data_IF_204585240596
#
_entry.id   IF_204585240596
#
_cell.length_a   1.000
_cell.length_b   1.000
_cell.length_c   1.000
_cell.angle_alpha   90.00
_cell.angle_beta   90.00
_cell.angle_gamma   90.00
#
_symmetry.space_group_name_H-M   'P 1'
#
loop_
_entity.id
_entity.type
_entity.pdbx_description
1 polymer ?
#
# COMPACT_ATOMS: atom_id res chain seq x y z
N UNK A 1 18.83 -7.15 -32.65
CA UNK A 1 18.81 -8.47 -31.22
C UNK A 1 18.25 -7.75 -30.24
N UNK A 2 18.99 -6.58 -29.98
CA UNK A 2 18.64 -6.55 -28.26
C UNK A 2 16.80 -5.88 -28.27
N UNK A 3 16.12 -5.42 -29.40
CA UNK A 3 14.48 -4.89 -29.73
C UNK A 3 14.12 -6.12 -29.35
N UNK A 4 14.87 -7.03 -29.90
CA UNK A 4 13.53 -8.93 -29.76
C UNK A 4 13.08 -8.29 -27.93
N UNK A 5 14.61 -8.66 -27.69
CA UNK A 5 14.19 -8.51 -25.93
C UNK A 5 13.38 -7.66 -25.14
N UNK A 6 13.49 -6.45 -25.63
CA UNK A 6 12.45 -5.61 -25.11
C UNK A 6 11.35 -5.45 -25.29
N UNK A 7 10.80 -5.92 -26.89
CA UNK A 7 9.95 -6.18 -27.22
C UNK A 7 9.08 -7.24 -25.93
N UNK A 8 9.96 -8.17 -26.14
CA UNK A 8 9.23 -9.08 -24.87
C UNK A 8 8.91 -8.63 -23.39
N UNK A 9 9.54 -7.66 -22.97
CA UNK A 9 9.67 -7.31 -21.49
C UNK A 9 8.13 -6.09 -21.40
N UNK A 10 8.06 -5.54 -23.04
CA UNK A 10 6.73 -4.74 -23.18
C UNK A 10 5.79 -5.30 -23.00
N UNK A 11 5.63 -6.37 -23.50
CA UNK A 11 4.01 -7.58 -23.73
C UNK A 11 4.14 -7.95 -22.10
N UNK A 12 4.93 -8.02 -20.98
CA UNK A 12 4.75 -8.22 -19.71
C UNK A 12 4.16 -7.43 -19.24
N UNK A 13 4.58 -6.51 -19.28
CA UNK A 13 4.07 -4.81 -18.71
C UNK A 13 2.61 -4.96 -19.31
N UNK A 14 2.63 -4.50 -20.67
CA UNK A 14 1.12 -4.66 -21.45
C UNK A 14 -0.07 -5.94 -20.52
N UNK A 15 0.57 -6.80 -20.47
CA UNK A 15 -0.36 -8.34 -19.60
C UNK A 15 -0.36 -7.36 -18.31
N UNK A 16 0.14 -7.31 -17.38
CA UNK A 16 0.03 -6.60 -16.34
C UNK A 16 -0.93 -5.43 -16.48
N UNK A 17 -0.97 -4.69 -17.21
CA UNK A 17 -2.04 -3.81 -17.40
C UNK A 17 -2.99 -3.84 -17.75
N UNK A 18 -3.39 -4.89 -18.34
CA UNK A 18 -4.70 -5.51 -18.53
C UNK A 18 -5.97 -6.22 -17.26
N UNK A 19 -4.88 -6.68 -16.38
CA UNK A 19 -5.37 -7.07 -15.19
C UNK A 19 -5.71 -5.70 -14.51
N UNK A 20 -5.19 -4.48 -14.97
CA UNK A 20 -6.00 -3.56 -14.13
C UNK A 20 -6.67 -2.05 -15.38
N UNK A 21 -7.54 -2.93 -15.66
CA UNK A 21 -8.08 -1.87 -16.75
C UNK A 21 -9.81 -1.28 -16.38
N UNK A 22 -9.95 -2.34 -15.70
CA UNK A 22 -11.33 -1.91 -15.02
C UNK A 22 -11.05 -1.09 -13.53
N UNK A 23 -10.81 0.03 -13.66
CA UNK A 23 -10.92 1.46 -13.08
C UNK A 23 -12.40 1.79 -11.96
N UNK A 24 -12.91 1.14 -10.82
CA UNK A 24 -13.83 1.67 -10.32
C UNK A 24 -13.81 3.47 -10.08
N UNK A 25 -14.92 3.76 -10.24
CA UNK A 25 -15.29 5.24 -10.11
C UNK A 25 -15.04 5.83 -8.71
N UNK A 26 -15.14 4.88 -7.67
CA UNK A 26 -14.41 4.84 -6.54
C UNK A 26 -13.50 4.08 -5.88
N UNK A 27 -12.98 4.81 -5.37
CA UNK A 27 -11.37 3.95 -4.70
C UNK A 27 -11.42 4.03 -3.32
N UNK A 28 -11.54 2.28 -3.02
CA UNK A 28 -12.03 2.17 -1.83
C UNK A 28 -11.07 0.97 -1.70
N UNK A 29 -10.35 1.00 -0.08
CA UNK A 29 -9.45 0.47 0.63
C UNK A 29 -10.17 -0.87 1.71
N UNK A 30 -11.18 -0.70 1.60
CA UNK A 30 -11.96 -1.75 2.68
C UNK A 30 -11.61 -3.23 2.28
N UNK A 31 -10.86 -3.59 3.02
CA UNK A 31 -10.44 -5.06 3.50
C UNK A 31 -8.98 -5.22 4.12
N UNK A 32 -9.08 -6.74 3.52
CA UNK A 32 -7.57 -7.20 4.25
C UNK A 32 -6.72 -6.86 3.44
N UNK A 33 -5.03 -6.64 4.21
CA UNK A 33 -4.35 -6.73 3.03
C UNK A 33 -2.80 -6.99 3.75
N UNK A 34 -1.86 -7.84 2.58
CA UNK A 34 -0.93 -8.16 2.94
C UNK A 34 -0.12 -6.94 2.59
N UNK A 35 1.10 -6.68 3.36
CA UNK A 35 2.20 -5.83 2.61
C UNK A 35 3.46 -6.32 3.18
N UNK A 36 4.79 -5.60 2.54
CA UNK A 36 5.68 -5.77 2.59
C UNK A 36 6.67 -4.20 2.78
N UNK A 37 7.23 -4.07 3.59
CA UNK A 37 7.99 -2.79 3.36
C UNK A 37 9.73 -2.99 3.77
N UNK A 38 10.44 -2.01 3.23
CA UNK A 38 11.57 -2.04 3.05
C UNK A 38 12.34 -0.24 3.62
N UNK A 39 12.76 -0.46 4.54
CA UNK A 39 13.26 0.72 5.20
C UNK A 39 14.64 1.33 4.40
N UNK A 40 14.69 2.78 3.77
CA UNK A 40 15.86 2.71 3.10
C UNK A 40 17.31 2.41 3.85
N UNK A 41 18.05 2.25 2.58
CA UNK A 41 19.29 2.22 3.28
C UNK A 41 19.84 0.75 4.34
N UNK A 42 18.72 -0.19 4.11
CA UNK A 42 18.46 -1.83 4.66
C UNK A 42 18.48 -2.31 3.49
N UNK A 43 18.93 -4.02 3.80
CA UNK A 43 18.64 -4.53 3.01
C UNK A 43 18.06 -5.83 3.39
N UNK A 44 16.20 -4.98 4.09
CA UNK A 44 16.06 -6.28 4.46
C UNK A 44 14.51 -6.08 4.23
N UNK A 45 13.62 -6.99 4.02
CA UNK A 45 12.04 -7.17 3.70
C UNK A 45 11.10 -7.49 5.09
N UNK A 46 9.94 -6.27 5.59
CA UNK A 46 9.41 -7.11 6.36
C UNK A 46 7.99 -6.93 5.92
N UNK A 47 7.65 -7.69 6.86
CA UNK A 47 6.36 -8.49 6.60
C UNK A 47 5.38 -7.86 7.44
N UNK A 48 3.81 -7.66 6.68
CA UNK A 48 2.75 -7.03 8.17
C UNK A 48 1.49 -7.71 7.06
N UNK A 49 0.40 -7.11 7.96
CA UNK A 49 -1.28 -7.32 7.74
C UNK A 49 -2.09 -5.97 8.33
N UNK A 50 -2.81 -5.65 7.31
CA UNK A 50 -3.82 -4.80 7.70
C UNK A 50 -5.02 -5.11 7.44
N UNK A 51 -6.18 -4.24 8.07
CA UNK A 51 -7.30 -4.23 8.14
C UNK A 51 -7.93 -2.89 7.53
N UNK A 52 -9.03 -2.47 6.88
CA UNK A 52 -9.20 -1.31 6.72
C UNK A 52 -10.56 -1.48 6.54
N UNK A 53 -11.12 -0.22 7.03
CA UNK A 53 -12.71 -0.09 6.68
C UNK A 53 -12.37 1.77 5.92
N UNK A 54 -12.82 1.95 5.32
CA UNK A 54 -13.34 3.12 4.79
C UNK A 54 -14.67 3.35 4.51
N UNK A 55 -14.77 5.02 4.41
CA UNK A 55 -16.67 5.12 4.69
C UNK A 55 -16.18 6.50 4.11
N UNK A 56 -17.07 6.77 3.06
CA UNK A 56 -16.50 7.91 2.25
C UNK A 56 -14.71 7.72 2.01
N UNK A 57 -14.42 9.33 1.88
CA UNK A 57 -13.25 8.94 2.34
C UNK A 57 -12.01 9.12 3.07
N UNK A 58 -13.19 8.66 4.75
CA UNK A 58 -12.09 8.46 5.69
C UNK A 58 -11.91 7.15 5.65
N UNK A 59 -10.55 6.88 6.02
CA UNK A 59 -9.89 5.86 6.39
C UNK A 59 -9.38 4.93 8.13
N UNK A 60 -10.19 4.06 8.50
CA UNK A 60 -9.57 3.59 9.23
C UNK A 60 -9.01 1.90 9.24
N UNK A 61 -8.50 1.97 10.54
CA UNK A 61 -8.19 0.37 10.39
C UNK A 61 -6.92 0.14 11.43
N UNK A 62 -6.26 -1.12 11.20
CA UNK A 62 -5.83 -1.67 12.11
C UNK A 62 -4.13 -2.26 11.40
N UNK A 63 -3.19 -2.44 11.75
CA UNK A 63 -2.25 -3.21 11.17
C UNK A 63 -1.20 -3.82 11.81
N UNK A 64 -0.55 -4.90 11.89
CA UNK A 64 0.15 -5.57 12.70
C UNK A 64 1.62 -5.92 11.90
N UNK A 65 2.90 -5.55 12.33
CA UNK A 65 3.90 -6.29 11.69
C UNK A 65 4.87 -6.35 12.71
N UNK A 66 6.30 -6.57 12.48
CA UNK A 66 7.23 -6.54 13.23
C UNK A 66 7.59 -6.03 14.49
N UNK A 67 6.83 -4.60 13.92
CA UNK A 67 7.34 -3.45 15.30
C UNK A 67 5.90 -3.44 15.91
N UNK A 68 4.82 -3.79 16.18
CA UNK A 68 3.81 -4.20 16.64
C UNK A 68 2.66 -4.29 15.90
N UNK A 69 1.18 -3.30 16.99
CA UNK A 69 -0.12 -3.46 16.96
C UNK A 69 -0.03 -1.74 16.64
N UNK A 70 -0.95 -1.12 15.20
CA UNK A 70 -0.82 0.14 14.94
C UNK A 70 -2.31 0.50 14.76
N UNK A 71 -3.03 1.10 15.11
CA UNK A 71 -3.97 1.92 14.69
C UNK A 71 -4.08 2.52 13.62
N UNK A 72 -5.10 3.07 12.61
CA UNK A 72 -4.32 3.55 11.40
C UNK A 72 -5.62 4.69 11.05
N UNK A 73 -5.26 5.71 10.56
CA UNK A 73 -6.32 7.22 10.42
C UNK A 73 -5.88 7.45 8.72
N UNK A 74 -6.43 7.73 8.13
CA UNK A 74 -6.40 8.50 6.77
C UNK A 74 -7.66 8.93 6.24
N UNK A 75 -6.59 8.86 5.05
CA UNK A 75 -8.15 9.53 3.59
C UNK A 75 -7.42 9.05 2.39
N UNK A 76 -8.68 8.85 1.65
CA UNK A 76 -8.25 8.60 0.28
C UNK A 76 -8.77 9.94 -0.63
N UNK A 77 -8.10 10.18 -1.65
CA UNK A 77 -8.25 11.66 -2.37
C UNK A 77 -9.94 11.07 -3.15
N UNK A 78 -10.59 12.13 -3.20
CA UNK A 78 -11.76 12.20 -3.94
C UNK A 78 -11.85 11.58 -5.74
N UNK A 79 -10.76 12.31 -5.94
CA UNK A 79 -10.85 12.45 -7.53
C UNK A 79 -8.99 11.68 -7.89
N UNK A 80 -8.88 10.68 -7.57
CA UNK A 80 -7.42 9.86 -7.65
C UNK A 80 -7.19 8.57 -7.10
N UNK A 81 -6.60 7.64 -7.05
CA UNK A 81 -6.15 6.76 -6.14
C UNK A 81 -5.55 6.78 -5.47
N UNK A 82 -4.75 8.26 -4.82
CA UNK A 82 -4.13 8.68 -3.84
C UNK A 82 -4.68 8.07 -2.54
N UNK A 83 -3.50 7.75 -1.81
CA UNK A 83 -4.25 8.16 -0.21
C UNK A 83 -2.95 8.57 0.95
N UNK A 84 -3.06 8.84 2.17
CA UNK A 84 -2.84 8.83 2.87
C UNK A 84 -3.20 8.19 4.19
N UNK A 85 -2.07 7.53 4.89
CA UNK A 85 -2.87 7.06 6.28
C UNK A 85 -1.96 7.60 7.19
N UNK A 86 -2.08 7.61 8.14
CA UNK A 86 -1.30 7.71 9.92
C UNK A 86 -1.29 6.41 10.55
N UNK A 87 -0.24 6.10 10.84
CA UNK A 87 -0.56 4.57 11.97
C UNK A 87 0.04 5.10 13.81
N UNK A 88 -0.44 4.64 14.53
CA UNK A 88 -0.34 5.15 16.02
C UNK A 88 0.26 3.62 16.68
N UNK A 89 1.30 3.41 17.48
CA UNK A 89 1.22 2.19 17.90
C UNK A 89 0.43 1.78 19.08
N UNK A 90 0.07 1.04 19.44
CA UNK A 90 -1.31 1.16 20.47
C UNK A 90 -0.21 1.68 21.94
N UNK A 91 0.52 1.79 22.43
CA UNK A 91 1.48 2.31 23.30
C UNK A 91 1.82 3.59 23.15
N UNK A 92 1.32 4.18 21.95
CA UNK A 92 1.64 5.63 21.63
C UNK A 92 3.16 5.97 21.76
N UNK A 93 3.45 5.09 21.42
CA UNK A 93 5.43 5.44 21.42
C UNK A 93 6.09 4.52 20.18
N UNK A 94 5.23 5.30 19.33
CA UNK A 94 5.49 4.79 17.39
C UNK A 94 4.52 5.15 16.62
N UNK A 95 4.80 6.44 15.40
CA UNK A 95 3.91 6.50 15.03
C UNK A 95 4.74 6.30 13.20
N UNK A 96 4.17 6.13 12.26
CA UNK A 96 4.39 6.49 10.30
C UNK A 96 3.29 6.84 10.10
N UNK A 97 3.98 7.28 9.23
CA UNK A 97 3.03 8.22 7.47
C UNK A 97 3.40 7.60 6.61
N UNK A 98 2.03 7.00 6.09
CA UNK A 98 2.38 6.85 4.38
C UNK A 98 1.19 7.34 3.53
N UNK A 99 1.96 7.50 2.59
CA UNK A 99 1.29 8.01 1.24
C UNK A 99 1.62 7.33 0.28
N UNK A 100 0.36 7.28 -0.12
CA UNK A 100 0.66 5.72 -1.76
C UNK A 100 -0.39 5.85 -2.64
N UNK A 101 -0.66 5.24 -3.13
CA UNK A 101 -1.48 4.81 -4.88
C UNK A 101 -1.96 3.59 -4.58
N UNK A 102 -3.59 3.20 -4.93
CA UNK A 102 -4.07 2.10 -5.48
C UNK A 102 -3.88 1.88 -7.22
N UNK A 103 -3.40 0.97 -7.13
CA UNK A 103 -3.47 0.30 -8.37
C UNK A 103 -4.74 -1.01 -8.60
N UNK A 104 -5.81 -0.44 -9.56
CA UNK A 104 -6.56 -1.34 -9.75
C UNK A 104 -7.01 -1.95 -8.39
N UNK A 105 -7.49 -1.33 -7.53
CA UNK A 105 -7.92 -1.95 -6.32
C UNK A 105 -7.57 -2.99 -5.42
N UNK A 106 -6.56 -3.58 -6.01
CA UNK A 106 -6.15 -4.95 -5.71
C UNK A 106 -4.68 -4.72 -5.01
N UNK A 107 -3.84 -3.70 -5.34
CA UNK A 107 -2.41 -3.52 -4.78
C UNK A 107 -2.29 -1.82 -4.82
N UNK A 108 -1.20 -1.82 -3.53
CA UNK A 108 -0.91 -0.35 -3.01
C UNK A 108 0.73 -0.34 -3.57
N UNK A 109 1.63 0.70 -3.70
CA UNK A 109 2.43 1.38 -3.55
C UNK A 109 2.89 2.51 -2.92
N UNK A 110 3.68 2.89 -1.86
CA UNK A 110 3.76 3.99 -1.31
C UNK A 110 4.83 4.13 -0.67
N UNK A 111 5.32 5.12 -0.10
CA UNK A 111 6.52 5.28 0.76
C UNK A 111 6.12 6.38 2.21
N UNK A 112 6.82 5.46 3.13
CA UNK A 112 6.97 6.10 4.38
C UNK A 112 7.45 6.88 5.27
N UNK A 113 6.98 7.41 6.39
CA UNK A 113 8.09 7.97 7.42
C UNK A 113 7.66 7.63 8.77
N UNK A 114 8.67 7.84 9.41
CA UNK A 114 8.23 7.26 11.35
C UNK A 114 9.08 8.61 11.83
N UNK A 115 8.37 8.44 13.06
CA UNK A 115 8.66 9.20 13.91
C UNK A 115 10.27 9.19 14.47
N UNK A 116 11.02 8.01 14.09
CA UNK A 116 12.09 8.11 14.26
C UNK A 116 13.12 8.66 13.30
N UNK A 117 12.71 9.59 12.54
CA UNK A 117 13.13 9.87 11.49
C UNK A 117 13.78 8.61 10.40
N UNK A 118 12.98 7.51 10.34
CA UNK A 118 13.14 6.59 9.22
C UNK A 118 12.21 6.77 8.04
N UNK A 119 12.18 5.91 6.82
CA UNK A 119 11.76 6.40 5.77
C UNK A 119 12.26 5.01 4.89
N UNK A 120 11.02 4.77 3.92
CA UNK A 120 11.29 3.87 3.08
C UNK A 120 9.60 3.34 2.20
N UNK A 121 9.60 2.20 1.74
CA UNK A 121 8.88 2.01 0.43
C UNK A 121 7.99 0.66 1.06
N UNK A 122 6.73 0.87 0.75
CA UNK A 122 5.53 -0.28 1.31
C UNK A 122 4.68 -0.46 0.15
N UNK A 123 4.50 -1.77 -0.39
CA UNK A 123 3.49 -2.12 -0.96
C UNK A 123 2.95 -3.37 -0.46
N UNK A 124 1.30 -3.33 -1.14
CA UNK A 124 0.45 -4.14 -0.33
C UNK A 124 -0.44 -4.74 -1.47
N UNK A 125 -0.92 -5.90 -0.70
CA UNK A 125 -1.56 -7.08 -1.99
C UNK A 125 -3.12 -7.14 -0.83
N UNK A 126 -4.02 -7.19 -1.57
CA UNK A 126 -5.29 -7.30 -0.99
C UNK A 126 -5.67 -8.49 -1.00
N UNK A 127 -6.22 -8.98 -0.09
CA UNK A 127 -6.48 -10.65 0.35
C UNK A 127 -7.65 -10.64 -0.06
N UNK A 128 -7.43 -11.84 -1.05
CA UNK A 128 -8.91 -12.12 -1.46
C UNK A 128 -9.77 -13.44 -1.44
N UNK A 129 -10.98 -13.20 -0.34
CA UNK A 129 -11.72 -14.79 -0.06
C UNK A 129 -11.83 -15.37 -1.37
N UNK A 130 -11.55 -16.66 -0.93
CA UNK A 130 -12.17 -17.68 -1.81
C UNK A 130 -13.32 -18.17 -1.99
#
# INVERSE_FOLDING_TARGET
MKTFIMTAVALLAAGFITACVSVPKHHNMTGTWKYTFEETGKNEIQNGSMTIAQESYAITGKCNDAFGEFNLTGSMSENSPKFMIDGKRNDGKREFHLSGSLSCDKEFEGTYTTDQNTSGTMKGKRVIAD
#
